data_IF_985905571758
#
_entry.id   IF_985905571758
#
_cell.length_a   1.000
_cell.length_b   1.000
_cell.length_c   1.000
_cell.angle_alpha   90.00
_cell.angle_beta   90.00
_cell.angle_gamma   90.00
#
_symmetry.space_group_name_H-M   'P 1'
#
loop_
_entity.id
_entity.type
_entity.pdbx_description
1 polymer ?
#
# COMPACT_ATOMS: atom_id res chain seq x y z
N UNK A 1 -2.69 20.63 2.66
CA UNK A 1 -1.24 20.55 2.34
C UNK A 1 -0.16 21.49 1.17
N UNK A 2 0.89 22.01 1.88
CA UNK A 2 1.82 22.51 1.06
C UNK A 2 1.78 21.85 -0.30
N UNK A 3 2.50 22.66 -1.44
CA UNK A 3 2.82 21.64 -2.41
C UNK A 3 4.23 20.76 -2.17
N UNK A 4 5.00 21.61 -1.63
CA UNK A 4 6.15 21.07 -1.32
C UNK A 4 6.05 19.86 -0.24
N UNK A 5 5.02 19.61 0.72
CA UNK A 5 5.19 18.39 1.22
C UNK A 5 4.54 17.32 0.23
N UNK A 6 3.64 17.32 -1.10
CA UNK A 6 3.70 16.50 -1.68
C UNK A 6 4.20 16.03 -2.81
N UNK A 7 5.30 17.27 -3.23
CA UNK A 7 6.71 16.68 -3.80
C UNK A 7 7.52 15.64 -2.86
N UNK A 8 7.93 16.13 -1.61
CA UNK A 8 8.92 15.10 -0.84
C UNK A 8 8.09 14.00 -0.45
N UNK A 9 6.66 13.88 -0.45
CA UNK A 9 6.02 12.48 -0.13
C UNK A 9 5.96 11.48 -1.13
N UNK A 10 5.95 11.97 -2.97
CA UNK A 10 5.97 11.68 -3.66
C UNK A 10 7.61 10.98 -3.93
N UNK A 11 8.60 11.86 -3.80
CA UNK A 11 9.59 11.17 -3.76
C UNK A 11 9.99 10.39 -3.10
N UNK A 12 9.73 10.31 -1.78
CA UNK A 12 10.29 9.19 -0.64
C UNK A 12 9.84 7.93 -1.22
N UNK A 13 8.50 7.87 -1.42
CA UNK A 13 7.29 6.70 -2.09
C UNK A 13 8.24 6.37 -3.27
N UNK A 14 8.72 7.04 -4.13
CA UNK A 14 9.51 6.53 -5.32
C UNK A 14 10.90 6.34 -4.82
N UNK A 15 11.34 6.63 -4.05
CA UNK A 15 13.19 6.05 -3.56
C UNK A 15 12.48 4.99 -2.87
N UNK A 16 11.81 4.74 -1.98
CA UNK A 16 11.46 3.64 -1.20
C UNK A 16 10.96 2.64 -2.44
N UNK A 17 10.25 2.34 -3.52
CA UNK A 17 9.85 1.48 -4.12
C UNK A 17 11.36 1.07 -4.70
N UNK A 18 12.41 2.12 -5.46
CA UNK A 18 13.75 2.01 -5.83
C UNK A 18 14.48 0.91 -4.68
N UNK A 19 14.80 1.70 -3.32
CA UNK A 19 15.07 0.64 -2.54
C UNK A 19 14.78 -0.78 -2.49
N UNK A 20 13.49 -0.58 -2.74
CA UNK A 20 12.93 -2.53 -2.68
C UNK A 20 13.32 -3.23 -3.50
N UNK A 21 13.34 -2.59 -4.80
CA UNK A 21 13.91 -3.47 -6.38
C UNK A 21 15.77 -3.76 -5.82
N UNK A 22 15.88 -2.80 -5.09
CA UNK A 22 17.79 -3.58 -4.89
C UNK A 22 17.43 -4.26 -3.61
N UNK A 23 16.68 -4.63 -3.22
CA UNK A 23 16.52 -5.62 -1.75
C UNK A 23 16.50 -7.02 -2.79
N UNK A 24 15.73 -7.03 -3.50
CA UNK A 24 15.38 -7.85 -4.73
C UNK A 24 16.16 -8.84 -5.68
N UNK A 25 17.25 -7.82 -5.86
CA UNK A 25 18.64 -7.86 -6.60
C UNK A 25 17.42 -6.99 -7.81
N UNK A 26 17.03 -6.57 -7.73
CA UNK A 26 16.74 -5.81 -9.13
C UNK A 26 16.74 -4.25 -9.73
N UNK A 27 16.83 -3.71 -10.29
CA UNK A 27 16.90 -2.46 -10.89
C UNK A 27 15.44 -1.67 -11.26
N UNK A 28 14.89 -1.12 -10.63
CA UNK A 28 14.07 -0.59 -11.33
C UNK A 28 13.66 0.82 -11.04
N UNK A 29 13.66 1.34 -12.25
CA UNK A 29 13.75 2.38 -13.33
C UNK A 29 13.01 3.77 -11.86
N UNK A 30 13.32 4.78 -12.16
CA UNK A 30 12.79 5.54 -11.20
C UNK A 30 11.23 6.16 -12.15
N UNK A 31 11.08 6.09 -12.95
CA UNK A 31 9.69 6.59 -13.14
C UNK A 31 8.81 5.05 -13.81
N UNK A 32 9.17 4.18 -13.43
CA UNK A 32 8.74 2.60 -12.96
C UNK A 32 8.18 2.51 -11.73
N UNK A 33 9.30 3.16 -10.56
CA UNK A 33 9.16 3.40 -9.11
C UNK A 33 8.05 4.41 -8.80
N UNK A 34 7.68 5.31 -9.50
CA UNK A 34 7.13 6.22 -9.21
C UNK A 34 5.24 5.90 -9.48
N UNK A 35 5.13 5.35 -11.12
CA UNK A 35 4.15 5.24 -10.78
C UNK A 35 3.67 3.60 -9.76
N UNK A 36 4.39 2.79 -9.94
CA UNK A 36 3.91 1.66 -9.33
C UNK A 36 3.77 1.41 -7.40
N UNK A 37 4.85 2.91 -7.12
CA UNK A 37 4.63 2.65 -5.51
C UNK A 37 3.95 3.91 -5.20
N UNK A 38 4.44 5.30 -5.53
CA UNK A 38 3.37 6.55 -5.28
C UNK A 38 1.65 6.03 -5.95
N UNK A 39 1.62 5.76 -7.33
CA UNK A 39 0.43 6.02 -8.18
C UNK A 39 -0.45 5.12 -7.49
N UNK A 40 -0.29 3.57 -7.56
CA UNK A 40 -0.83 2.89 -7.38
C UNK A 40 -1.67 2.47 -5.39
N UNK A 41 -0.76 3.21 -4.80
CA UNK A 41 -1.53 3.66 -3.64
C UNK A 41 -2.45 4.52 -3.58
N UNK A 42 -2.51 5.38 -3.73
CA UNK A 42 -3.64 6.55 -3.87
C UNK A 42 -4.83 5.40 -4.86
N UNK A 43 -4.16 5.23 -6.14
CA UNK A 43 -5.50 4.22 -6.96
C UNK A 43 -6.88 3.55 -6.51
N UNK A 44 -6.04 2.66 -5.44
CA UNK A 44 -6.12 1.46 -4.75
C UNK A 44 -6.67 2.26 -2.95
N UNK A 45 -6.43 3.06 -2.67
CA UNK A 45 -6.98 3.77 -1.62
C UNK A 45 -8.25 4.05 -2.11
N UNK A 46 -8.45 4.51 -3.13
CA UNK A 46 -9.45 5.37 -3.74
C UNK A 46 -10.32 3.76 -4.33
N UNK A 47 -10.19 2.69 -4.12
CA UNK A 47 -11.32 1.63 -4.38
C UNK A 47 -11.97 1.23 -2.80
N UNK A 48 -12.41 1.68 -2.20
CA UNK A 48 -12.83 1.53 -0.72
C UNK A 48 -13.91 0.07 -1.18
N UNK A 49 -14.17 -0.04 -1.89
CA UNK A 49 -15.83 -0.98 -2.26
C UNK A 49 -15.33 -2.74 -2.41
N UNK A 50 -14.62 -3.11 -2.46
CA UNK A 50 -14.69 -4.76 -2.52
C UNK A 50 -13.81 -5.55 -2.25
N UNK A 51 -12.87 -5.18 -1.19
CA UNK A 51 -11.73 -5.85 -0.03
C UNK A 51 -11.67 -5.11 1.32
N UNK A 52 -12.13 -6.03 2.47
CA UNK A 52 -11.78 -5.26 3.57
C UNK A 52 -10.29 -5.44 3.86
N UNK A 53 -10.03 -4.04 4.20
CA UNK A 53 -8.42 -4.03 4.17
C UNK A 53 -7.06 -4.37 3.17
N UNK A 54 -8.14 -4.22 1.92
CA UNK A 54 -7.36 -4.12 0.35
C UNK A 54 -6.30 -5.50 0.21
N UNK A 55 -6.28 -6.38 0.78
CA UNK A 55 -5.35 -7.40 0.71
C UNK A 55 -6.21 -8.16 -0.42
N UNK A 56 -4.77 -8.74 -1.10
CA UNK A 56 -4.85 -9.48 -2.29
C UNK A 56 -4.97 -8.29 -3.69
N UNK A 57 -5.82 -7.46 -3.48
CA UNK A 57 -5.66 -6.08 -5.24
C UNK A 57 -4.88 -5.44 -4.68
N UNK A 58 -4.45 -4.79 -4.01
CA UNK A 58 -3.24 -3.76 -4.03
C UNK A 58 -2.21 -4.68 -4.47
N UNK A 59 -1.41 -5.86 -4.38
CA UNK A 59 -0.75 -6.76 -4.28
C UNK A 59 -0.73 -7.40 -6.19
N UNK A 60 -2.16 -7.95 -6.19
CA UNK A 60 -2.62 -8.35 -7.70
C UNK A 60 -2.36 -6.92 -8.71
N UNK A 61 -2.47 -5.54 -8.60
CA UNK A 61 -2.46 -4.76 -9.25
C UNK A 61 -1.17 -4.24 -9.26
N UNK A 62 -0.41 -4.23 -8.59
CA UNK A 62 1.33 -3.97 -8.25
C UNK A 62 2.40 -5.30 -9.09
N UNK A 63 1.56 -6.35 -8.87
CA UNK A 63 2.56 -7.87 -9.75
C UNK A 63 1.73 -7.49 -11.25
N UNK A 64 0.70 -7.33 -11.55
CA UNK A 64 0.39 -6.82 -13.11
C UNK A 64 1.02 -5.74 -13.94
N UNK A 65 1.00 -4.52 -12.69
CA UNK A 65 1.96 -3.26 -13.46
C UNK A 65 2.90 -3.69 -13.29
N UNK A 66 4.04 -4.52 -12.48
CA UNK A 66 5.45 -4.53 -12.66
C UNK A 66 5.60 -5.47 -13.57
N UNK A 67 4.61 -6.31 -13.69
CA UNK A 67 4.97 -7.69 -15.40
C UNK A 67 4.34 -6.60 -16.61
N UNK A 68 3.71 -5.48 -16.10
CA UNK A 68 3.83 -5.06 -17.77
C UNK A 68 4.97 -3.98 -17.76
N UNK A 69 5.24 -3.78 -17.20
CA UNK A 69 6.80 -2.78 -17.14
C UNK A 69 7.95 -3.49 -17.52
N UNK A 70 7.70 -4.93 -17.54
CA UNK A 70 8.65 -5.68 -18.55
C UNK A 70 9.73 -6.68 -17.14
N UNK A 71 9.27 -6.57 -15.68
CA UNK A 71 9.75 -7.01 -14.45
C UNK A 71 9.23 -7.95 -14.57
N UNK A 72 9.85 -9.92 -14.10
CA UNK A 72 9.82 -10.80 -14.75
C UNK A 72 8.59 -11.21 -13.08
N UNK A 73 7.43 -12.21 -13.42
CA UNK A 73 6.71 -12.26 -12.51
C UNK A 73 7.18 -12.82 -11.23
N UNK A 74 8.21 -13.93 -11.18
CA UNK A 74 8.61 -14.27 -9.65
C UNK A 74 9.11 -13.11 -8.86
N UNK A 75 9.78 -12.04 -9.30
CA UNK A 75 10.04 -10.81 -9.05
C UNK A 75 9.07 -9.55 -8.04
N UNK A 76 8.73 -9.70 -9.52
CA UNK A 76 7.40 -8.59 -9.48
C UNK A 76 6.34 -9.12 -7.82
N UNK A 77 5.97 -10.57 -7.43
CA UNK A 77 5.53 -11.37 -6.57
C UNK A 77 6.55 -10.77 -5.45
N UNK A 78 7.45 -11.43 -5.15
CA UNK A 78 8.28 -10.87 -3.97
C UNK A 78 8.54 -9.38 -3.63
N UNK A 79 8.50 -8.69 -4.38
CA UNK A 79 8.31 -7.62 -4.50
C UNK A 79 6.79 -6.75 -3.71
N UNK A 80 6.04 -6.98 -4.45
CA UNK A 80 4.43 -7.01 -3.47
C UNK A 80 4.03 -7.24 -2.46
N UNK A 81 4.78 -8.58 -2.19
CA UNK A 81 4.45 -9.15 -0.56
C UNK A 81 5.42 -8.60 0.61
N UNK A 82 6.88 -7.93 -0.09
CA UNK A 82 7.42 -7.45 0.37
C UNK A 82 7.27 -5.97 0.91
N UNK A 83 6.54 -5.22 0.71
CA UNK A 83 6.00 -4.22 -0.08
C UNK A 83 5.09 -4.55 1.23
N UNK A 84 4.21 -5.34 1.02
CA UNK A 84 2.83 -5.51 1.85
C UNK A 84 3.58 -5.62 3.27
N UNK A 85 4.22 -6.12 3.57
CA UNK A 85 5.09 -6.44 4.81
C UNK A 85 4.91 -5.17 5.45
N UNK A 86 5.65 -4.76 4.92
CA UNK A 86 6.38 -3.57 5.08
C UNK A 86 5.76 -2.39 5.94
N UNK A 87 5.18 -2.12 4.74
CA UNK A 87 3.61 -1.30 5.05
C UNK A 87 2.71 -1.69 6.44
N UNK A 88 2.21 -3.41 6.40
CA UNK A 88 1.42 -3.80 7.52
C UNK A 88 2.31 -3.54 8.80
N UNK A 89 3.75 -3.67 8.86
CA UNK A 89 4.31 -3.31 9.84
C UNK A 89 4.56 -2.03 10.27
N UNK A 90 4.62 -0.81 9.59
CA UNK A 90 4.61 0.30 9.52
C UNK A 90 3.47 1.25 10.34
N UNK A 91 2.18 0.64 9.22
CA UNK A 91 1.32 1.29 9.16
C UNK A 91 0.36 0.94 10.49
N UNK A 92 0.16 -0.37 11.04
CA UNK A 92 -1.18 -1.14 11.85
C UNK A 92 -0.14 -0.71 12.92
N UNK A 93 0.83 -0.74 13.99
CA UNK A 93 1.45 -0.12 15.28
C UNK A 93 0.92 1.63 14.74
N UNK A 94 1.21 2.34 14.20
CA UNK A 94 1.12 3.61 14.00
C UNK A 94 -0.67 3.86 14.03
N UNK A 95 -1.46 2.81 13.81
CA UNK A 95 -3.06 2.76 13.64
C UNK A 95 -3.54 2.51 15.15
N UNK A 96 -3.21 1.33 15.89
CA UNK A 96 -2.85 1.13 17.05
C UNK A 96 -2.74 1.90 17.88
N UNK A 97 -1.68 3.05 18.03
CA UNK A 97 -1.04 3.74 18.80
C UNK A 97 -2.02 5.11 18.89
N UNK A 98 -2.35 4.95 17.55
CA UNK A 98 -3.77 6.49 17.50
C UNK A 98 -4.72 6.25 17.98
N UNK A 99 -5.85 5.10 17.69
CA UNK A 99 -6.55 4.05 18.39
C UNK A 99 -6.42 4.26 19.95
N UNK A 100 -5.50 3.90 20.63
CA UNK A 100 -4.89 4.31 21.61
C UNK A 100 -4.87 5.01 22.55
N UNK A 101 -4.63 6.42 21.61
CA UNK A 101 -5.09 7.66 21.81
C UNK A 101 -5.78 8.43 21.99
N UNK A 102 -6.98 7.57 21.03
CA UNK A 102 -8.09 8.39 21.17
C UNK A 102 -9.13 7.85 21.84
N UNK A 103 -8.70 6.91 22.80
CA UNK A 103 -9.41 6.35 23.76
C UNK A 103 -10.50 4.72 23.03
N UNK A 104 -10.14 4.80 22.01
CA UNK A 104 -10.84 4.07 21.40
C UNK A 104 -10.44 2.49 21.31
N UNK A 105 -10.85 1.42 22.00
CA UNK A 105 -10.62 0.21 22.26
C UNK A 105 -10.78 -0.58 20.31
N UNK A 106 -9.92 -1.13 20.26
CA UNK A 106 -9.65 -1.88 18.58
C UNK A 106 -11.31 -3.06 18.60
N UNK A 107 -11.58 -3.00 20.01
CA UNK A 107 -12.92 -4.03 20.15
C UNK A 107 -14.34 -3.34 19.43
N UNK A 108 -14.05 -1.80 20.08
CA UNK A 108 -15.21 -0.74 19.45
C UNK A 108 -15.06 -0.82 18.10
N UNK A 109 -13.82 -0.92 17.48
CA UNK A 109 -13.74 -0.25 15.95
C UNK A 109 -14.55 -1.77 15.14
N UNK A 110 -14.19 -2.77 15.62
CA UNK A 110 -14.39 -4.12 15.11
C UNK A 110 -15.93 -4.04 15.15
N UNK A 111 -16.43 -3.88 16.29
CA UNK A 111 -18.13 -3.48 16.23
C UNK A 111 -18.69 -2.78 15.62
N UNK A 112 -17.56 -1.58 15.24
CA UNK A 112 -18.20 -0.22 14.39
C UNK A 112 -18.55 -1.12 13.04
N UNK A 113 -17.24 -1.62 12.67
CA UNK A 113 -17.13 -2.53 11.32
C UNK A 113 -17.78 -3.46 11.02
N UNK A 114 -18.51 -4.58 12.00
CA UNK A 114 -19.50 -5.66 11.80
C UNK A 114 -20.87 -4.85 11.78
N UNK A 115 -21.42 -3.83 12.57
CA UNK A 115 -22.70 -2.85 12.10
C UNK A 115 -22.91 -2.37 11.03
N UNK A 116 -21.67 -1.91 9.97
CA UNK A 116 -22.08 -2.32 8.97
C UNK A 116 -22.34 -3.18 8.17
N UNK A 117 -23.45 -2.95 7.92
CA UNK A 117 -24.01 -4.23 7.17
C UNK A 117 -23.37 -4.06 5.58
N UNK A 118 -23.04 -5.10 5.08
CA UNK A 118 -22.53 -5.53 3.91
C UNK A 118 -23.91 -5.17 3.12
N UNK A 119 -23.74 -3.70 2.44
CA UNK A 119 -24.70 -3.77 1.41
C UNK A 119 -25.29 -4.75 0.30
N UNK A 120 -26.41 -4.71 0.42
CA UNK A 120 -27.39 -6.26 -0.43
C UNK A 120 -27.17 -5.22 -1.36
N UNK A 121 -26.17 -6.00 -2.55
CA UNK A 121 -26.30 -5.93 -3.87
C UNK A 121 -26.77 -7.11 -4.36
#
# INVERSE_FOLDING_TARGET
MSMLMILIEKLSNTLYGICLGMLVSTNIEFAKSLIVFDSIYMIIWLLPLVTPGNIGVLEAVQIILLKSLGIHLKIASILALINRVVTAVSEYPLLILSTMYLGIRVKQLTDIVKSEKPFNV
#
